data_IF_460602031554
#
_entry.id   IF_460602031554
#
_cell.length_a   1.000
_cell.length_b   1.000
_cell.length_c   1.000
_cell.angle_alpha   90.00
_cell.angle_beta   90.00
_cell.angle_gamma   90.00
#
_symmetry.space_group_name_H-M   'P 1'
#
loop_
_entity.id
_entity.type
_entity.pdbx_description
1 polymer ?
#
# COMPACT_ATOMS: atom_id res chain seq x y z
N UNK A 1 8.04 -34.60 -12.35
CA UNK A 1 6.00 -34.72 -11.91
C UNK A 1 5.70 -35.37 -13.12
N UNK A 2 6.18 -35.46 -14.47
CA UNK A 2 5.19 -35.98 -15.85
C UNK A 2 6.13 -37.70 -15.44
N UNK A 3 7.18 -38.29 -15.26
CA UNK A 3 7.38 -39.76 -15.13
C UNK A 3 6.88 -40.00 -13.84
N UNK A 4 6.30 -39.45 -12.78
CA UNK A 4 5.23 -40.09 -11.74
C UNK A 4 3.74 -40.35 -12.34
N UNK A 5 2.97 -39.63 -13.23
CA UNK A 5 1.81 -39.56 -13.71
C UNK A 5 2.07 -40.90 -14.93
N UNK A 6 3.12 -41.17 -15.22
CA UNK A 6 3.15 -41.99 -16.45
C UNK A 6 3.58 -42.97 -15.71
N UNK A 7 4.10 -43.54 -14.34
CA UNK A 7 4.22 -44.31 -14.11
C UNK A 7 2.87 -44.59 -13.02
N UNK A 8 1.90 -44.17 -12.73
CA UNK A 8 0.23 -43.73 -12.30
C UNK A 8 -0.19 -44.60 -13.49
N UNK A 9 0.19 -44.59 -14.47
CA UNK A 9 -0.91 -44.53 -15.59
C UNK A 9 -0.96 -46.52 -15.76
N UNK A 10 0.63 -46.87 -15.49
CA UNK A 10 1.42 -48.26 -16.06
C UNK A 10 0.90 -48.60 -15.09
N UNK A 11 1.07 -48.26 -13.44
CA UNK A 11 0.24 -49.04 -12.17
C UNK A 11 -0.99 -49.51 -12.68
N UNK A 12 -1.89 -48.33 -12.66
CA UNK A 12 -3.26 -48.73 -13.48
C UNK A 12 -3.95 -49.73 -14.31
N UNK A 13 -2.64 -50.02 -15.13
CA UNK A 13 -2.42 -50.78 -16.53
C UNK A 13 -2.28 -52.16 -15.73
N UNK A 14 -1.48 -52.15 -15.48
CA UNK A 14 -1.19 -53.76 -14.48
C UNK A 14 -2.12 -54.44 -13.70
N UNK A 15 -2.55 -53.32 -12.86
CA UNK A 15 -3.87 -53.80 -11.92
C UNK A 15 -4.97 -54.29 -12.51
N UNK A 16 -5.00 -53.71 -13.99
CA UNK A 16 -6.31 -54.09 -14.89
C UNK A 16 -5.77 -55.41 -15.04
N UNK A 17 -4.46 -56.13 -15.03
CA UNK A 17 -3.75 -56.96 -16.26
C UNK A 17 -3.86 -58.30 -14.81
N UNK A 18 -4.22 -57.84 -14.06
CA UNK A 18 -4.10 -58.57 -12.14
C UNK A 18 -2.17 -58.78 -11.86
N UNK A 19 -1.42 -57.99 -12.97
CA UNK A 19 -0.16 -57.86 -12.32
C UNK A 19 0.13 -57.23 -11.32
N UNK A 20 -0.43 -57.85 -9.96
CA UNK A 20 0.16 -57.15 -8.63
C UNK A 20 1.75 -57.07 -8.26
N UNK A 21 2.59 -57.63 -9.02
CA UNK A 21 3.73 -57.79 -8.46
C UNK A 21 4.76 -56.22 -8.89
N UNK A 22 4.18 -56.22 -10.22
CA UNK A 22 4.56 -54.80 -11.29
C UNK A 22 3.92 -53.46 -10.88
N UNK A 23 2.74 -54.01 -9.85
CA UNK A 23 1.93 -52.53 -9.25
C UNK A 23 2.85 -52.35 -7.93
N UNK A 24 3.22 -53.06 -7.34
CA UNK A 24 4.45 -52.83 -5.78
C UNK A 24 5.31 -52.28 -6.23
N UNK A 25 6.02 -53.04 -7.36
CA UNK A 25 7.18 -52.53 -7.86
C UNK A 25 6.83 -51.06 -8.31
N UNK A 26 6.43 -50.71 -9.05
CA UNK A 26 5.98 -49.28 -9.51
C UNK A 26 5.84 -48.21 -8.40
N UNK A 27 4.05 -48.81 -7.63
CA UNK A 27 4.22 -47.88 -6.65
C UNK A 27 5.11 -47.81 -5.24
N UNK A 28 5.58 -48.35 -4.81
CA UNK A 28 6.42 -48.50 -3.79
C UNK A 28 8.17 -48.38 -3.82
N UNK A 29 8.24 -48.76 -5.62
CA UNK A 29 9.71 -48.76 -5.52
C UNK A 29 9.76 -47.19 -6.47
N UNK A 30 9.24 -47.33 -7.81
CA UNK A 30 9.85 -46.10 -8.58
C UNK A 30 9.07 -44.74 -8.25
N UNK A 31 7.88 -44.65 -8.44
CA UNK A 31 7.04 -43.74 -7.41
C UNK A 31 7.61 -43.27 -6.53
N UNK A 32 7.88 -43.62 -5.34
CA UNK A 32 8.67 -43.17 -4.13
C UNK A 32 10.03 -42.80 -4.41
N UNK A 33 11.33 -43.29 -5.01
CA UNK A 33 11.87 -42.94 -5.62
C UNK A 33 12.11 -41.67 -6.35
N UNK A 34 11.06 -41.26 -6.98
CA UNK A 34 10.98 -39.95 -7.65
C UNK A 34 10.32 -39.08 -7.02
N UNK A 35 9.75 -39.78 -6.17
CA UNK A 35 9.20 -38.50 -5.17
C UNK A 35 10.18 -38.08 -4.15
N UNK A 36 10.78 -39.20 -3.73
CA UNK A 36 12.05 -38.62 -2.64
C UNK A 36 12.95 -37.22 -3.53
N UNK A 37 13.54 -37.78 -5.20
CA UNK A 37 14.37 -37.07 -5.61
C UNK A 37 13.70 -35.30 -6.08
N UNK A 38 11.84 -35.20 -6.29
CA UNK A 38 11.41 -34.24 -6.61
C UNK A 38 11.73 -33.15 -4.94
N UNK A 39 11.73 -34.06 -3.55
CA UNK A 39 11.45 -33.46 -2.04
C UNK A 39 12.77 -33.03 -1.96
N UNK A 40 14.10 -33.93 -2.13
CA UNK A 40 15.50 -33.44 -2.13
C UNK A 40 15.99 -32.03 -3.17
N UNK A 41 15.04 -32.05 -4.62
CA UNK A 41 15.72 -30.88 -5.13
C UNK A 41 14.54 -29.17 -4.80
N UNK A 42 13.12 -30.04 -4.37
CA UNK A 42 12.61 -28.68 -3.63
C UNK A 42 13.28 -28.20 -2.61
N UNK A 43 13.73 -29.10 -1.41
CA UNK A 43 14.85 -28.58 -0.29
C UNK A 43 15.91 -28.05 -0.76
N UNK A 44 16.75 -28.48 -1.67
CA UNK A 44 18.09 -27.91 -2.17
C UNK A 44 17.44 -26.60 -2.62
N UNK A 45 16.33 -26.28 -3.73
CA UNK A 45 15.92 -24.64 -4.22
C UNK A 45 15.82 -24.06 -3.05
N UNK A 46 14.65 -24.22 -1.99
CA UNK A 46 14.62 -23.65 -1.31
C UNK A 46 15.71 -23.14 -0.07
N UNK A 47 16.71 -23.58 -0.20
CA UNK A 47 18.54 -23.06 0.53
C UNK A 47 18.39 -22.09 -0.39
N UNK A 48 18.49 -21.21 -1.20
CA UNK A 48 18.98 -21.35 -2.34
C UNK A 48 18.00 -19.11 -1.99
N UNK A 49 18.85 -18.66 -1.35
CA UNK A 49 18.09 -17.69 -0.94
C UNK A 49 18.03 -16.44 -1.92
N UNK A 50 18.68 -16.30 -3.04
CA UNK A 50 17.94 -15.51 -4.50
C UNK A 50 18.22 -16.35 -5.24
N UNK A 51 16.63 -16.83 -5.92
CA UNK A 51 16.77 -17.42 -7.03
C UNK A 51 16.30 -16.44 -8.10
N UNK A 52 17.29 -16.57 -8.99
CA UNK A 52 17.30 -15.83 -10.35
C UNK A 52 15.96 -16.09 -10.83
N UNK A 53 15.11 -16.61 -11.07
CA UNK A 53 13.76 -17.08 -11.52
C UNK A 53 13.44 -17.56 -10.50
N UNK A 54 11.90 -16.74 -10.10
CA UNK A 54 10.82 -17.70 -9.39
C UNK A 54 9.80 -18.39 -10.30
N UNK A 55 9.50 -19.63 -9.84
CA UNK A 55 8.65 -20.15 -11.17
C UNK A 55 7.26 -20.09 -10.73
N UNK A 56 7.14 -19.59 -9.80
CA UNK A 56 5.65 -19.04 -8.85
C UNK A 56 5.63 -17.33 -9.02
N UNK A 57 4.03 -17.31 -9.18
CA UNK A 57 3.91 -15.58 -9.65
C UNK A 57 3.05 -15.42 -7.96
N UNK A 58 3.90 -14.50 -7.16
CA UNK A 58 3.87 -14.70 -5.74
C UNK A 58 2.69 -12.97 -5.53
N UNK A 59 2.17 -12.97 -4.27
CA UNK A 59 1.22 -11.73 -4.28
C UNK A 59 1.73 -10.34 -4.01
N UNK A 60 3.38 -10.79 -4.22
CA UNK A 60 4.60 -9.65 -4.20
C UNK A 60 4.89 -9.05 -5.52
N UNK A 61 5.13 -9.98 -6.36
CA UNK A 61 5.16 -9.79 -7.86
C UNK A 61 4.03 -8.85 -8.41
N UNK A 62 2.56 -9.68 -8.11
CA UNK A 62 1.50 -8.51 -8.54
C UNK A 62 1.67 -7.14 -8.06
N UNK A 63 1.82 -7.02 -6.44
CA UNK A 63 1.59 -5.89 -6.09
C UNK A 63 2.97 -4.67 -6.35
N UNK A 64 3.90 -5.51 -6.89
CA UNK A 64 5.16 -4.15 -7.50
C UNK A 64 4.51 -4.20 -9.04
N UNK A 65 3.96 -4.86 -9.78
CA UNK A 65 3.62 -4.41 -10.85
C UNK A 65 2.79 -3.47 -10.69
N UNK A 66 1.42 -3.74 -10.08
CA UNK A 66 0.40 -2.47 -10.02
C UNK A 66 1.12 -1.35 -9.33
N UNK A 67 1.76 -1.13 -8.00
CA UNK A 67 2.94 -0.16 -7.61
C UNK A 67 3.43 0.37 -8.97
N UNK A 68 4.40 -0.14 -10.02
CA UNK A 68 4.96 0.43 -11.08
C UNK A 68 3.74 0.98 -12.05
N UNK A 69 2.33 0.73 -12.14
CA UNK A 69 1.58 0.91 -13.32
C UNK A 69 0.72 2.45 -12.45
N UNK A 70 0.53 2.16 -11.19
CA UNK A 70 -0.60 3.19 -10.55
C UNK A 70 0.25 4.32 -10.28
N UNK A 71 1.47 4.02 -9.83
CA UNK A 71 2.24 4.94 -8.58
C UNK A 71 1.89 4.77 -7.16
N UNK A 72 1.45 3.16 -6.57
CA UNK A 72 0.88 3.20 -5.38
C UNK A 72 1.89 2.53 -4.52
N UNK A 73 2.52 3.04 -3.63
CA UNK A 73 3.94 1.64 -3.04
C UNK A 73 3.10 0.70 -2.48
N UNK A 74 2.36 -0.15 -3.31
CA UNK A 74 1.86 -1.83 -2.58
C UNK A 74 2.50 -2.37 -1.84
N UNK A 75 4.17 -2.67 -2.07
CA UNK A 75 5.06 -3.53 -1.59
C UNK A 75 4.93 -3.90 -0.08
N UNK A 76 5.09 -2.65 0.44
CA UNK A 76 4.80 -2.57 1.71
C UNK A 76 3.45 -2.61 2.72
N UNK A 77 2.04 -2.67 2.07
CA UNK A 77 0.86 -3.35 2.34
C UNK A 77 1.20 -4.82 2.69
N UNK A 78 1.82 -5.41 2.38
CA UNK A 78 2.20 -6.55 2.61
C UNK A 78 2.60 -7.09 3.66
N UNK A 79 3.50 -6.23 4.56
CA UNK A 79 3.67 -6.26 5.73
C UNK A 79 2.18 -6.16 6.98
N UNK A 80 2.27 -6.92 7.93
CA UNK A 80 0.55 -7.29 8.30
C UNK A 80 0.64 -5.79 9.14
N UNK A 81 -0.55 -4.95 8.25
CA UNK A 81 -0.81 -3.49 8.38
C UNK A 81 -1.60 -3.85 10.19
N UNK A 82 -1.60 -4.25 10.55
CA UNK A 82 -1.44 -4.48 11.97
C UNK A 82 -0.51 -4.40 13.00
N UNK A 83 1.03 -4.58 12.46
CA UNK A 83 2.10 -4.51 13.55
C UNK A 83 2.71 -2.84 12.72
N UNK A 84 2.37 -2.43 11.92
CA UNK A 84 2.34 -1.37 11.34
C UNK A 84 2.03 -0.21 12.13
N UNK A 85 0.49 -0.34 12.26
CA UNK A 85 -0.30 0.31 12.98
C UNK A 85 -0.40 0.23 14.71
N UNK A 86 0.20 -0.52 14.97
CA UNK A 86 0.46 -0.61 16.46
C UNK A 86 1.65 0.20 16.37
N UNK A 87 2.44 -0.22 15.70
CA UNK A 87 4.31 1.07 15.86
C UNK A 87 3.95 2.56 15.23
N UNK A 88 2.75 2.98 15.00
CA UNK A 88 3.10 4.70 14.10
C UNK A 88 3.49 5.71 14.96
N UNK A 89 2.96 5.40 16.75
CA UNK A 89 3.08 6.88 17.09
C UNK A 89 5.24 6.58 17.38
N UNK A 90 5.91 5.16 17.70
CA UNK A 90 6.57 5.32 17.71
C UNK A 90 7.83 5.88 16.60
N UNK A 91 7.29 5.43 15.40
CA UNK A 91 7.45 5.78 13.64
C UNK A 91 7.61 7.30 13.30
N UNK A 92 6.18 7.62 14.03
CA UNK A 92 6.06 9.27 14.37
C UNK A 92 7.33 10.01 14.73
N UNK A 93 7.66 9.78 16.08
CA UNK A 93 8.17 10.07 17.46
C UNK A 93 10.15 10.14 16.59
N UNK A 94 10.48 9.24 15.56
CA UNK A 94 11.59 9.10 15.28
C UNK A 94 12.10 10.39 14.40
N UNK A 95 11.42 11.49 13.93
CA UNK A 95 11.17 12.53 12.85
C UNK A 95 10.66 13.90 13.93
N UNK A 96 10.26 13.72 14.84
CA UNK A 96 9.12 14.63 15.46
C UNK A 96 9.09 14.22 16.96
N UNK A 97 10.00 15.32 17.26
CA UNK A 97 10.10 15.57 18.95
C UNK A 97 9.32 15.98 19.67
N UNK A 98 9.13 15.43 20.75
CA UNK A 98 7.99 15.73 21.89
C UNK A 98 6.18 15.85 20.80
N UNK A 99 5.13 16.88 20.86
CA UNK A 99 3.92 16.46 20.23
C UNK A 99 3.36 15.28 20.29
N UNK A 100 2.95 14.61 21.51
CA UNK A 100 2.34 13.37 21.86
C UNK A 100 1.21 13.15 21.58
N UNK A 101 0.52 14.78 22.00
CA UNK A 101 -1.29 14.74 21.69
C UNK A 101 -1.43 14.76 20.09
N UNK A 102 -0.47 15.34 19.37
CA UNK A 102 -0.85 15.64 17.25
C UNK A 102 -0.70 14.41 17.41
N UNK A 103 1.07 13.84 17.53
CA UNK A 103 0.91 12.25 16.91
C UNK A 103 -0.26 11.31 17.39
N UNK A 104 -0.80 11.13 18.81
CA UNK A 104 -1.66 10.42 19.39
C UNK A 104 -2.95 10.68 18.15
N UNK A 105 -3.83 11.78 18.60
CA UNK A 105 -4.75 12.12 17.68
C UNK A 105 -4.21 11.54 16.24
N UNK A 106 -3.32 12.07 15.47
CA UNK A 106 -2.76 11.26 14.17
C UNK A 106 -2.95 9.89 14.30
N UNK A 107 -2.58 9.02 14.57
CA UNK A 107 -2.18 7.97 14.98
C UNK A 107 -3.63 7.23 14.90
N UNK A 108 -4.51 7.68 16.44
CA UNK A 108 -5.91 6.87 16.47
C UNK A 108 -6.86 7.26 15.41
N UNK A 109 -6.46 8.07 14.31
CA UNK A 109 -7.73 8.84 13.43
C UNK A 109 -7.47 7.61 12.16
N UNK A 110 -5.62 7.11 12.31
CA UNK A 110 -5.24 6.10 10.72
C UNK A 110 -5.73 4.78 11.47
N UNK A 111 -5.85 4.82 12.72
CA UNK A 111 -6.23 2.94 13.15
C UNK A 111 -7.74 2.94 13.07
N UNK A 112 -8.28 4.08 13.34
CA UNK A 112 -10.03 4.22 13.22
C UNK A 112 -10.43 3.87 11.52
N UNK A 113 -10.13 4.86 10.70
CA UNK A 113 -10.04 4.57 9.34
C UNK A 113 -9.68 3.29 8.78
N UNK A 114 -8.28 2.67 9.16
CA UNK A 114 -8.16 0.88 9.14
C UNK A 114 -9.22 -0.10 9.44
N UNK A 115 -9.95 0.34 10.80
CA UNK A 115 -10.27 -0.66 11.44
C UNK A 115 -12.10 -0.05 10.44
N UNK A 116 -12.50 0.17 9.81
CA UNK A 116 -13.42 0.35 8.46
C UNK A 116 -14.51 1.13 9.67
N UNK A 117 -14.17 2.55 10.63
CA UNK A 117 -14.98 2.88 11.08
C UNK A 117 -14.96 4.56 10.84
N UNK A 118 -14.31 4.82 9.57
CA UNK A 118 -14.43 6.25 8.84
C UNK A 118 -15.32 6.15 7.28
N UNK A 119 -15.54 6.77 7.10
CA UNK A 119 -16.79 7.35 5.65
C UNK A 119 -15.94 7.34 4.62
N UNK A 120 -16.04 6.45 4.00
CA UNK A 120 -15.52 5.88 2.44
C UNK A 120 -15.08 7.77 1.62
N UNK A 121 -16.65 8.59 1.85
CA UNK A 121 -16.68 9.69 1.21
C UNK A 121 -15.87 10.60 1.97
N UNK A 122 -15.52 10.85 2.92
CA UNK A 122 -14.69 11.37 4.08
C UNK A 122 -12.92 11.09 4.03
N UNK A 123 -12.21 12.33 3.89
CA UNK A 123 -10.61 12.01 4.13
C UNK A 123 -10.34 11.08 5.62
N UNK A 124 -9.15 9.89 5.87
CA UNK A 124 -9.28 9.92 6.69
C UNK A 124 -8.89 10.21 7.91
N UNK A 125 -8.17 11.43 7.83
CA UNK A 125 -8.47 12.48 9.78
C UNK A 125 -8.73 14.04 8.44
N UNK A 126 -8.77 14.77 9.10
CA UNK A 126 -9.06 16.18 8.98
C UNK A 126 -8.27 16.81 10.24
N UNK A 127 -7.05 17.43 10.48
CA UNK A 127 -6.58 17.97 11.55
C UNK A 127 -6.35 19.52 11.64
N UNK A 128 -6.30 20.62 12.11
CA UNK A 128 -6.25 21.67 12.45
C UNK A 128 -4.76 21.70 13.52
N UNK A 129 -3.84 22.17 12.95
CA UNK A 129 -2.29 22.42 13.95
C UNK A 129 -2.18 23.86 14.64
N UNK A 130 -2.25 24.16 15.28
CA UNK A 130 -2.05 25.55 15.83
C UNK A 130 -0.69 25.78 16.46
N UNK A 131 -0.15 26.43 16.56
CA UNK A 131 1.26 26.67 17.26
C UNK A 131 2.05 27.66 16.71
N UNK A 132 3.55 28.18 17.01
CA UNK A 132 4.70 28.67 16.80
C UNK A 132 5.35 28.04 15.53
N UNK A 133 5.96 29.00 14.68
CA UNK A 133 6.82 28.39 13.60
C UNK A 133 7.98 27.50 14.22
N UNK A 134 8.59 26.49 13.34
CA UNK A 134 9.70 25.75 13.66
C UNK A 134 8.68 24.12 15.05
N UNK A 135 7.73 24.32 15.40
CA UNK A 135 7.58 23.87 16.47
C UNK A 135 7.43 21.95 15.76
N UNK A 136 7.14 21.74 14.47
CA UNK A 136 7.09 20.87 13.55
C UNK A 136 6.07 20.41 12.82
N UNK A 137 5.16 21.12 13.02
CA UNK A 137 3.67 21.51 12.43
C UNK A 137 4.43 20.52 10.43
N UNK A 138 4.97 20.94 9.90
CA UNK A 138 5.25 20.31 8.12
C UNK A 138 5.68 19.76 8.60
N UNK A 139 6.44 19.13 10.01
CA UNK A 139 7.59 17.81 9.24
C UNK A 139 6.72 16.81 9.92
N UNK A 140 5.67 17.14 10.86
CA UNK A 140 5.04 15.77 10.98
C UNK A 140 3.73 15.40 9.82
N UNK A 141 3.50 16.32 8.82
CA UNK A 141 2.81 16.28 7.84
C UNK A 141 3.85 14.98 6.78
N UNK A 142 4.82 15.41 6.63
CA UNK A 142 6.10 14.71 5.80
C UNK A 142 5.90 13.38 6.37
N UNK A 143 6.35 13.02 7.97
CA UNK A 143 6.53 12.04 8.72
C UNK A 143 5.12 11.37 8.55
N UNK A 144 3.85 11.84 7.96
CA UNK A 144 2.85 10.64 8.29
C UNK A 144 2.97 10.16 6.60
N UNK A 145 2.82 11.04 5.56
CA UNK A 145 3.31 10.67 4.35
C UNK A 145 4.06 9.64 4.36
N UNK A 146 5.48 9.62 5.09
CA UNK A 146 6.46 8.41 4.33
C UNK A 146 5.77 7.25 5.47
N UNK A 147 5.32 7.33 6.51
CA UNK A 147 4.90 6.63 7.31
C UNK A 147 3.40 5.56 6.29
N UNK A 148 2.09 6.57 5.80
CA UNK A 148 1.53 5.55 5.46
C UNK A 148 1.81 5.56 3.44
N UNK A 149 2.75 5.88 2.63
CA UNK A 149 2.95 5.70 1.52
C UNK A 149 4.59 5.66 1.00
N UNK A 150 5.36 5.38 2.07
CA UNK A 150 6.88 5.11 2.31
C UNK A 150 7.63 6.10 1.57
N UNK A 151 6.78 7.21 1.30
CA UNK A 151 7.62 8.31 0.28
C UNK A 151 6.93 9.57 0.99
N UNK A 152 7.92 10.18 1.44
CA UNK A 152 7.75 12.02 2.21
C UNK A 152 6.98 13.05 0.98
N UNK A 153 7.22 12.41 -0.36
CA UNK A 153 6.99 13.25 -1.22
C UNK A 153 5.48 13.11 -2.08
N UNK A 154 4.89 12.19 -1.20
CA UNK A 154 3.31 11.75 -1.21
C UNK A 154 2.64 12.95 -0.50
N UNK A 155 2.66 13.84 -0.14
CA UNK A 155 2.30 15.35 0.18
C UNK A 155 1.83 16.64 -0.55
N UNK A 156 1.00 17.07 -0.85
CA UNK A 156 0.03 17.82 -1.75
C UNK A 156 0.01 18.99 -1.11
N UNK A 157 1.78 19.98 -0.90
CA UNK A 157 1.65 21.27 -0.21
C UNK A 157 0.70 22.58 -0.84
N UNK A 158 -0.09 23.38 -0.17
CA UNK A 158 -0.63 23.95 -0.75
C UNK A 158 -0.79 25.40 0.24
N UNK A 159 -0.11 26.33 -0.32
CA UNK A 159 0.32 27.99 0.22
C UNK A 159 -1.32 28.67 0.75
N UNK A 160 -1.83 28.54 1.30
CA UNK A 160 -3.13 28.97 1.48
C UNK A 160 -3.12 31.19 1.57
N UNK A 161 -1.68 31.60 1.77
CA UNK A 161 -1.25 32.74 1.90
C UNK A 161 -1.83 33.05 -0.03
N UNK A 162 -1.69 32.26 -0.92
CA UNK A 162 -2.51 32.98 -2.24
C UNK A 162 -3.64 32.77 -2.81
N UNK A 163 -4.78 32.70 -1.45
CA UNK A 163 -5.73 32.60 -1.47
C UNK A 163 -6.62 33.28 -0.63
N UNK A 164 -6.23 34.62 -0.75
CA UNK A 164 -6.62 35.42 0.38
C UNK A 164 -7.85 36.67 -0.08
N UNK A 165 -7.72 36.62 -1.73
CA UNK A 165 -9.16 36.85 -2.49
C UNK A 165 -10.07 35.97 -2.59
N UNK A 166 -11.37 36.65 -2.58
CA UNK A 166 -12.15 35.73 -2.77
C UNK A 166 -12.68 35.10 -4.18
N UNK A 167 -11.85 35.66 -5.13
CA UNK A 167 -11.78 34.85 -6.95
C UNK A 167 -10.54 34.07 -6.95
N UNK A 168 -9.66 33.95 -5.90
CA UNK A 168 -8.47 32.87 -5.94
C UNK A 168 -9.43 31.49 -5.06
N UNK A 169 -10.36 31.43 -4.82
CA UNK A 169 -11.21 30.32 -4.22
C UNK A 169 -11.29 29.20 -5.13
N UNK A 170 -12.09 29.70 -6.07
CA UNK A 170 -12.42 29.01 -7.35
C UNK A 170 -11.26 28.96 -8.34
N UNK A 171 -9.55 28.94 -8.26
CA UNK A 171 -8.58 28.36 -8.77
C UNK A 171 -8.50 26.90 -7.93
N UNK A 172 -8.51 26.99 -6.23
CA UNK A 172 -8.30 25.97 -5.33
C UNK A 172 -9.27 25.03 -5.94
N UNK A 173 -10.31 24.99 -6.38
CA UNK A 173 -11.60 23.87 -6.01
C UNK A 173 -12.44 23.97 -7.48
N UNK A 174 -11.81 24.88 -8.46
CA UNK A 174 -12.72 24.72 -10.08
C UNK A 174 -13.46 25.69 -9.90
N UNK A 175 -13.66 26.04 -11.00
CA UNK A 175 -14.99 27.12 -11.19
C UNK A 175 -16.19 26.11 -11.58
N UNK A 176 -17.75 27.10 -10.92
CA UNK A 176 -18.91 26.25 -10.93
C UNK A 176 -19.06 26.41 -12.70
N UNK A 177 -20.35 25.04 -13.04
CA UNK A 177 -20.57 25.39 -14.49
C UNK A 177 -21.23 26.48 -14.97
N UNK A 178 -20.82 26.57 -16.19
CA UNK A 178 -21.13 28.30 -16.95
C UNK A 178 -20.36 29.41 -16.43
N UNK A 179 -19.34 29.44 -15.56
CA UNK A 179 -18.51 30.45 -15.27
C UNK A 179 -16.84 30.02 -16.26
N UNK A 180 -16.42 30.88 -16.35
CA UNK A 180 -15.37 31.48 -17.42
C UNK A 180 -14.12 29.98 -16.40
N UNK A 181 -13.30 29.30 -17.05
CA UNK A 181 -12.38 28.24 -16.41
C UNK A 181 -12.93 27.16 -16.00
N UNK A 182 -13.89 26.85 -15.75
CA UNK A 182 -14.76 25.40 -15.74
C UNK A 182 -13.94 24.28 -16.29
N UNK A 183 -13.85 24.31 -17.39
CA UNK A 183 -12.44 22.91 -18.35
C UNK A 183 -11.24 23.36 -17.78
N UNK A 184 -10.77 24.46 -16.95
CA UNK A 184 -9.75 23.84 -16.12
C UNK A 184 -10.29 23.25 -14.54
N UNK A 185 -9.97 22.23 -14.31
CA UNK A 185 -9.81 21.60 -13.12
C UNK A 185 -9.09 22.56 -11.36
N UNK A 186 -9.88 22.35 -10.66
CA UNK A 186 -9.20 23.49 -9.38
C UNK A 186 -8.04 22.85 -9.06
N UNK A 187 -6.68 23.13 -8.97
CA UNK A 187 -5.65 22.95 -8.20
C UNK A 187 -5.58 21.96 -7.01
N UNK A 188 -6.52 21.97 -6.62
CA UNK A 188 -6.75 20.92 -5.34
C UNK A 188 -7.17 19.96 -6.26
N UNK A 189 -7.90 20.01 -6.51
CA UNK A 189 -8.80 18.82 -7.13
C UNK A 189 -8.14 18.05 -7.94
N UNK A 190 -7.43 18.80 -9.10
CA UNK A 190 -6.06 18.61 -9.75
C UNK A 190 -5.19 17.58 -9.19
N UNK A 191 -4.87 18.10 -8.17
CA UNK A 191 -3.41 17.38 -7.24
C UNK A 191 -4.22 16.13 -6.62
N UNK A 192 -5.09 16.04 -5.91
CA UNK A 192 -5.66 14.73 -5.61
C UNK A 192 -6.47 13.69 -6.73
N UNK A 193 -6.52 14.48 -7.77
CA UNK A 193 -6.95 13.23 -8.59
C UNK A 193 -5.84 12.24 -9.50
N UNK A 194 -5.07 13.61 -9.47
CA UNK A 194 -3.27 12.88 -9.70
C UNK A 194 -2.59 11.57 -8.80
N UNK A 195 -2.52 12.82 -7.55
CA UNK A 195 -2.13 11.51 -6.22
C UNK A 195 -3.39 11.62 -5.36
N UNK A 196 -4.03 10.82 -5.51
CA UNK A 196 -5.74 10.00 -4.75
C UNK A 196 -5.13 9.35 -3.18
N UNK A 197 -3.28 9.06 -3.38
CA UNK A 197 -2.91 8.66 -1.89
C UNK A 197 -2.41 9.99 -1.76
N UNK A 198 -2.49 10.76 -1.20
CA UNK A 198 -1.18 11.99 -0.98
C UNK A 198 -1.84 12.58 0.91
N UNK A 199 -0.88 13.31 1.39
CA UNK A 199 -1.10 14.61 2.18
C UNK A 199 -1.43 15.28 2.19
N UNK A 200 -2.55 15.98 2.19
CA UNK A 200 -2.88 17.57 1.59
C UNK A 200 -2.41 18.19 3.30
N UNK A 201 -2.09 19.05 2.88
CA UNK A 201 -1.38 20.41 3.88
C UNK A 201 -1.82 21.56 2.42
N UNK A 202 -2.78 22.42 4.08
CA UNK A 202 -2.93 23.45 3.93
C UNK A 202 -1.92 24.75 4.89
N UNK A 203 -1.16 24.83 4.37
CA UNK A 203 -0.14 25.64 5.38
C UNK A 203 -0.35 27.45 5.33
N UNK A 204 -0.30 27.95 6.49
CA UNK A 204 -0.91 29.13 6.39
C UNK A 204 -2.22 29.54 6.50
N UNK A 205 -3.26 28.68 6.69
CA UNK A 205 -4.24 28.65 6.62
C UNK A 205 -5.10 29.57 7.23
N UNK A 206 -4.71 30.35 8.14
CA UNK A 206 -5.32 31.27 8.76
C UNK A 206 -4.91 32.91 7.64
N UNK A 207 -4.40 32.84 6.65
CA UNK A 207 -4.52 33.82 5.68
C UNK A 207 -5.43 33.92 4.78
N UNK A 208 -6.06 32.70 4.54
CA UNK A 208 -6.71 32.23 3.89
C UNK A 208 -8.12 33.32 3.92
N UNK A 209 -8.65 33.31 2.78
CA UNK A 209 -10.22 33.90 2.53
C UNK A 209 -11.04 33.04 3.60
N UNK A 210 -12.42 33.41 3.87
CA UNK A 210 -13.23 32.59 4.50
C UNK A 210 -13.93 31.96 3.55
N UNK A 211 -14.56 32.00 3.00
CA UNK A 211 -14.98 31.43 1.69
C UNK A 211 -14.23 29.79 1.01
N UNK A 212 -13.01 30.04 1.60
CA UNK A 212 -12.32 28.43 1.63
C UNK A 212 -12.72 27.14 2.27
N UNK A 213 -13.14 27.91 3.84
CA UNK A 213 -13.92 26.63 4.79
C UNK A 213 -15.07 26.61 4.57
N UNK A 214 -16.05 27.07 3.50
CA UNK A 214 -17.57 26.54 3.31
C UNK A 214 -17.38 25.43 2.10
#
# INVERSE_FOLDING_TARGET
RQKIEDYKIESQAAERAGDYGKVAELRYGKIAEVQKKIDELTRRQAEIKDPIVTEAVTPQDIAEVVAKWTGIPVQKMLESEKEKLLRIESELHKRVVGQDQAIQAVADAVRRSRAGLSNEKRPIGSFLFMGTTGVGKTELAKALAEFLFNDENMITRIDMSEYQERHTVSRLVGAPPGYVGYDEGGQLTEAVRRKPYSVILLDEIEKAHPDVFN
#
